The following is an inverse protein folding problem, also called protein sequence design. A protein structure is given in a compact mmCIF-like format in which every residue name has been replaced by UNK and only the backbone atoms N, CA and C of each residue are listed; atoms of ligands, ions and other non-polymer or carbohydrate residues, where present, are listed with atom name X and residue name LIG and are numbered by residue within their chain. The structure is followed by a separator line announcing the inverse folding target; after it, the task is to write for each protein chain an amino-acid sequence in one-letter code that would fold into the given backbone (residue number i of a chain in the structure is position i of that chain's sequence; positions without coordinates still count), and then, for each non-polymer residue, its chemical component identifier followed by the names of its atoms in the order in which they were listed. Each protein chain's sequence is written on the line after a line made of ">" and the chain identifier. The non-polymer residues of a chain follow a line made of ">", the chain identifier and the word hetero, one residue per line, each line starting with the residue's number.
data_IF_070976732177
#
_entry.id   IF_070976732177
#
_cell.length_a   1.000
_cell.length_b   1.000
_cell.length_c   1.000
_cell.angle_alpha   90.00
_cell.angle_beta   90.00
_cell.angle_gamma   90.00
#
_symmetry.space_group_name_H-M   'P 1'
#
loop_
_entity.id
_entity.type
_entity.pdbx_description
1 polymer ?
#
# COMPACT_ATOMS: atom_id res chain seq x y z
N UNK A 1 -34.00 52.28 -72.64
CA UNK A 1 -34.29 53.40 -72.35
C UNK A 1 -35.47 53.43 -71.13
N UNK A 2 -35.48 54.00 -70.09
CA UNK A 2 -34.97 53.52 -68.58
C UNK A 2 -35.98 53.81 -67.71
N UNK A 3 -35.61 52.70 -66.26
CA UNK A 3 -36.22 52.73 -65.52
C UNK A 3 -37.25 53.59 -64.76
N UNK A 4 -38.14 53.40 -64.22
CA UNK A 4 -38.44 54.17 -62.86
C UNK A 4 -39.72 52.90 -62.07
N UNK A 5 -39.69 52.44 -60.75
CA UNK A 5 -39.67 52.88 -59.48
C UNK A 5 -40.53 53.79 -59.30
N UNK A 6 -42.00 53.34 -58.44
CA UNK A 6 -41.39 53.10 -56.80
C UNK A 6 -42.79 53.02 -56.66
N UNK A 7 -43.61 51.81 -55.42
CA UNK A 7 -43.54 51.89 -54.00
C UNK A 7 -44.73 51.33 -53.38
N UNK A 8 -44.11 50.45 -52.56
CA UNK A 8 -44.22 50.55 -51.23
C UNK A 8 -45.41 50.76 -50.46
N UNK A 9 -46.61 49.84 -49.90
CA UNK A 9 -46.93 49.98 -48.82
C UNK A 9 -46.70 48.56 -48.24
N UNK A 10 -45.99 48.64 -46.52
CA UNK A 10 -45.59 47.74 -45.63
C UNK A 10 -47.33 47.52 -44.87
N UNK A 11 -47.38 45.99 -44.72
CA UNK A 11 -48.21 45.83 -43.89
C UNK A 11 -47.41 45.49 -42.71
N UNK A 12 -47.93 45.75 -40.82
CA UNK A 12 -47.22 45.61 -40.00
C UNK A 12 -47.48 44.16 -39.33
N UNK A 13 -46.31 43.72 -38.93
CA UNK A 13 -45.65 42.84 -38.15
C UNK A 13 -47.26 42.20 -37.09
N UNK A 14 -47.70 40.81 -37.42
CA UNK A 14 -48.44 40.59 -35.95
C UNK A 14 -47.50 39.81 -35.21
N UNK A 15 -47.59 39.94 -33.76
CA UNK A 15 -46.75 39.21 -32.54
C UNK A 15 -46.85 37.90 -32.64
N UNK A 16 -46.05 37.57 -31.82
CA UNK A 16 -46.34 36.00 -31.68
C UNK A 16 -46.95 35.27 -30.85
N UNK A 17 -47.60 34.53 -30.79
CA UNK A 17 -48.18 33.24 -29.77
C UNK A 17 -47.67 31.61 -30.22
N UNK A 18 -46.66 31.38 -31.08
CA UNK A 18 -46.00 30.03 -30.76
C UNK A 18 -45.17 29.36 -30.58
N UNK A 19 -44.43 30.22 -29.80
CA UNK A 19 -42.75 30.51 -29.05
C UNK A 19 -43.13 29.73 -27.86
N UNK A 20 -44.17 30.56 -26.73
CA UNK A 20 -44.28 29.55 -25.47
C UNK A 20 -44.84 28.16 -25.46
N UNK A 21 -46.11 27.86 -26.03
CA UNK A 21 -46.58 26.82 -25.97
C UNK A 21 -46.10 25.61 -26.53
N UNK A 22 -44.88 25.45 -27.68
CA UNK A 22 -43.96 24.71 -28.01
C UNK A 22 -43.05 24.73 -26.81
N UNK A 23 -42.66 25.41 -26.37
CA UNK A 23 -41.53 25.28 -25.27
C UNK A 23 -42.42 24.58 -24.13
N UNK A 24 -43.49 24.33 -23.85
CA UNK A 24 -44.09 23.50 -22.58
C UNK A 24 -44.30 22.34 -23.00
N UNK A 25 -44.66 22.10 -24.57
CA UNK A 25 -44.80 20.75 -24.73
C UNK A 25 -43.56 19.91 -24.80
N UNK A 26 -42.38 20.59 -25.31
CA UNK A 26 -40.87 20.54 -25.52
C UNK A 26 -40.72 19.84 -24.07
N UNK A 27 -40.93 20.53 -23.15
CA UNK A 27 -40.54 20.55 -21.58
C UNK A 27 -40.68 19.18 -21.23
N UNK A 28 -42.49 18.76 -21.47
CA UNK A 28 -43.10 17.85 -21.06
C UNK A 28 -42.27 16.55 -22.08
N UNK A 29 -41.88 16.69 -22.81
CA UNK A 29 -41.19 14.82 -23.48
C UNK A 29 -40.21 15.02 -23.23
N UNK A 30 -39.19 15.88 -22.38
CA UNK A 30 -38.13 15.83 -22.33
C UNK A 30 -38.21 15.20 -20.87
N UNK A 31 -38.92 15.34 -19.78
CA UNK A 31 -38.81 14.98 -18.65
C UNK A 31 -39.52 13.76 -18.86
N UNK A 32 -40.46 13.20 -19.99
CA UNK A 32 -41.17 11.59 -20.04
C UNK A 32 -39.78 11.07 -20.61
N UNK A 33 -39.13 11.35 -21.44
CA UNK A 33 -38.13 10.46 -21.90
C UNK A 33 -36.77 10.61 -20.51
N UNK A 34 -36.50 11.35 -19.89
CA UNK A 34 -35.81 11.00 -18.71
C UNK A 34 -36.45 10.06 -17.83
N UNK A 35 -37.47 10.13 -17.63
CA UNK A 35 -38.48 8.93 -16.72
C UNK A 35 -38.29 7.58 -17.42
N UNK A 36 -38.52 7.61 -18.32
CA UNK A 36 -38.67 6.35 -19.03
C UNK A 36 -36.67 6.05 -18.88
N UNK A 37 -36.30 6.56 -19.52
CA UNK A 37 -34.72 6.40 -19.79
C UNK A 37 -35.00 5.33 -18.34
N UNK A 38 -34.99 6.33 -17.08
CA UNK A 38 -34.66 5.91 -16.00
C UNK A 38 -34.93 4.75 -15.15
N UNK A 39 -36.44 4.46 -15.79
CA UNK A 39 -37.42 2.75 -15.40
C UNK A 39 -36.37 1.75 -16.35
N UNK A 40 -35.76 1.94 -17.43
CA UNK A 40 -35.28 1.34 -18.45
C UNK A 40 -33.96 1.06 -17.36
N UNK A 41 -33.15 1.61 -17.32
CA UNK A 41 -32.01 1.89 -16.61
C UNK A 41 -31.93 0.70 -15.49
N UNK A 42 -32.99 1.30 -14.58
CA UNK A 42 -33.27 0.30 -13.30
C UNK A 42 -33.93 -0.98 -13.86
N UNK A 43 -34.48 -1.19 -14.61
CA UNK A 43 -35.03 -2.36 -14.74
C UNK A 43 -33.68 -3.30 -15.60
N UNK A 44 -33.06 -3.01 -16.29
CA UNK A 44 -32.06 -3.24 -16.79
C UNK A 44 -30.59 -3.20 -15.92
N UNK A 45 -30.48 -2.53 -14.93
CA UNK A 45 -29.05 -2.60 -13.79
C UNK A 45 -28.70 -4.21 -13.50
N UNK A 46 -27.69 -4.52 -14.66
CA UNK A 46 -27.30 -5.48 -14.14
C UNK A 46 -26.49 -6.10 -12.82
N UNK A 47 -27.35 -6.76 -12.04
CA UNK A 47 -27.24 -7.35 -10.65
C UNK A 47 -25.81 -7.72 -10.78
N UNK A 48 -24.20 -7.34 -10.29
CA UNK A 48 -23.48 -7.88 -10.36
C UNK A 48 -23.26 -8.97 -8.74
N UNK A 49 -23.93 -10.29 -9.53
CA UNK A 49 -24.20 -11.81 -8.65
C UNK A 49 -22.36 -11.48 -8.84
N UNK A 50 -22.03 -11.23 -7.65
CA UNK A 50 -20.24 -11.65 -6.84
C UNK A 50 -20.48 -13.14 -6.30
N UNK A 51 -20.29 -13.99 -7.76
CA UNK A 51 -20.42 -15.52 -7.37
C UNK A 51 -19.19 -15.56 -6.60
N UNK A 52 -19.11 -15.38 -5.15
CA UNK A 52 -17.43 -15.73 -4.62
C UNK A 52 -17.04 -17.23 -4.81
N UNK A 53 -15.90 -17.31 -5.55
CA UNK A 53 -15.55 -19.13 -6.12
C UNK A 53 -15.05 -18.94 -4.82
N UNK A 54 -15.90 -20.73 -4.62
CA UNK A 54 -15.35 -21.27 -3.10
C UNK A 54 -13.97 -21.69 -3.06
N UNK A 55 -13.90 -21.97 -4.44
CA UNK A 55 -11.93 -22.54 -4.47
C UNK A 55 -11.15 -21.32 -4.42
N UNK A 56 -11.40 -20.03 -4.58
CA UNK A 56 -10.89 -18.96 -4.19
C UNK A 56 -10.43 -18.88 -2.70
N UNK A 57 -11.41 -19.01 -1.70
CA UNK A 57 -11.68 -19.24 -0.25
C UNK A 57 -10.90 -20.49 0.16
N UNK A 58 -10.90 -21.68 -0.69
CA UNK A 58 -9.84 -22.50 -0.28
C UNK A 58 -8.46 -22.30 -0.70
N UNK A 59 -8.03 -21.55 -1.93
CA UNK A 59 -6.77 -21.32 -2.30
C UNK A 59 -6.25 -20.34 -0.95
N UNK A 60 -6.79 -19.35 -0.39
CA UNK A 60 -6.39 -18.76 0.38
C UNK A 60 -6.53 -19.14 1.99
N UNK A 61 -7.45 -19.82 2.54
CA UNK A 61 -7.05 -20.66 3.41
C UNK A 61 -6.44 -21.22 3.60
N UNK A 62 -6.04 -22.39 2.10
CA UNK A 62 -4.74 -23.07 2.36
C UNK A 62 -3.30 -22.82 2.45
N UNK A 63 -3.59 -21.11 1.85
CA UNK A 63 -2.30 -20.68 1.39
C UNK A 63 -1.72 -19.76 3.18
N UNK A 64 -2.96 -19.40 3.63
CA UNK A 64 -2.80 -18.52 5.26
C UNK A 64 -2.44 -19.89 6.21
N UNK A 65 -2.61 -21.65 6.05
CA UNK A 65 -2.37 -22.73 7.00
C UNK A 65 -0.63 -22.78 6.34
N UNK A 66 0.18 -22.12 5.55
CA UNK A 66 1.31 -22.73 5.08
C UNK A 66 2.44 -21.47 4.89
N UNK A 67 2.39 -20.55 5.75
CA UNK A 67 2.63 -18.83 6.46
C UNK A 67 2.67 -18.67 7.59
N UNK A 68 3.53 -17.80 8.09
CA UNK A 68 3.54 -17.13 9.68
C UNK A 68 3.10 -15.76 9.41
N UNK A 69 2.89 -14.93 9.75
CA UNK A 69 2.56 -13.41 10.17
C UNK A 69 3.32 -13.15 11.23
N UNK A 70 4.22 -12.44 10.99
CA UNK A 70 5.09 -11.62 11.97
C UNK A 70 5.27 -10.54 12.02
N UNK A 71 5.50 -9.80 13.21
CA UNK A 71 5.78 -8.20 13.09
C UNK A 71 7.12 -7.78 13.27
N UNK A 72 7.59 -7.12 12.72
CA UNK A 72 8.84 -6.31 12.36
C UNK A 72 9.01 -4.61 12.37
N UNK A 73 9.93 -4.33 13.00
CA UNK A 73 10.19 -2.88 12.58
C UNK A 73 10.81 -2.87 11.18
N UNK A 74 10.70 -1.48 10.44
CA UNK A 74 11.68 -0.62 9.28
C UNK A 74 12.22 0.33 9.60
N UNK A 75 13.18 0.77 9.24
CA UNK A 75 13.40 2.19 9.36
C UNK A 75 13.26 2.34 7.55
N UNK A 76 12.03 4.14 7.67
CA UNK A 76 12.52 4.18 6.14
C UNK A 76 13.45 5.66 6.14
N UNK A 77 14.06 5.47 5.25
CA UNK A 77 15.32 6.73 5.04
C UNK A 77 14.45 7.79 4.55
N UNK A 78 13.38 7.78 3.83
CA UNK A 78 12.82 8.66 2.83
C UNK A 78 12.21 9.96 4.34
N UNK A 79 11.98 8.97 4.91
CA UNK A 79 10.79 9.48 6.05
C UNK A 79 11.78 9.36 7.71
N UNK A 80 12.80 8.99 7.44
CA UNK A 80 13.50 9.19 8.86
C UNK A 80 12.80 8.63 10.33
N UNK A 81 11.84 7.43 9.82
CA UNK A 81 11.51 7.08 10.74
C UNK A 81 11.63 5.80 10.64
N UNK A 82 10.61 4.89 11.91
CA UNK A 82 10.62 3.45 12.30
C UNK A 82 9.25 2.92 12.34
N UNK A 83 8.74 2.54 11.59
CA UNK A 83 7.14 1.85 11.66
C UNK A 83 7.45 0.37 11.69
N UNK A 84 6.06 -0.18 12.57
CA UNK A 84 6.16 -1.33 13.10
C UNK A 84 5.14 -2.07 11.25
N UNK A 85 5.23 -3.09 11.02
CA UNK A 85 4.80 -3.68 10.00
C UNK A 85 4.73 -5.23 9.97
N UNK A 86 3.25 -6.06 10.01
CA UNK A 86 3.22 -7.54 9.36
C UNK A 86 3.87 -7.57 8.40
N UNK A 87 4.29 -8.56 8.24
CA UNK A 87 5.01 -9.34 7.30
C UNK A 87 4.86 -11.12 6.75
N UNK A 88 4.85 -11.71 5.57
CA UNK A 88 4.31 -13.44 5.62
C UNK A 88 5.85 -13.65 5.39
N UNK A 89 5.70 -15.03 6.45
CA UNK A 89 7.39 -15.39 5.66
C UNK A 89 6.91 -17.11 6.12
N UNK A 90 7.52 -17.87 5.14
CA UNK A 90 7.23 -19.51 5.08
C UNK A 90 6.99 -20.09 6.14
N UNK A 91 6.25 -20.96 6.10
CA UNK A 91 5.91 -21.72 7.54
C UNK A 91 6.91 -22.31 8.20
N UNK A 92 7.76 -21.59 9.23
CA UNK A 92 8.05 -22.09 10.57
C UNK A 92 7.63 -22.96 12.17
N UNK A 93 7.94 -24.11 11.83
CA UNK A 93 7.69 -24.58 13.45
C UNK A 93 7.81 -23.86 14.45
N UNK A 94 8.84 -23.29 15.00
CA UNK A 94 9.65 -22.75 16.00
C UNK A 94 10.02 -21.45 14.95
N UNK A 95 9.66 -20.10 15.44
CA UNK A 95 10.19 -19.03 15.12
C UNK A 95 11.33 -18.55 15.81
N UNK A 96 12.60 -18.22 14.54
CA UNK A 96 14.00 -17.80 15.73
C UNK A 96 14.13 -16.33 15.43
N UNK A 97 15.12 -15.84 15.62
CA UNK A 97 15.57 -14.28 16.09
C UNK A 97 15.98 -14.27 14.37
N UNK A 98 16.64 -15.07 13.75
CA UNK A 98 16.84 -15.17 12.47
C UNK A 98 16.14 -14.64 11.93
N UNK A 99 14.87 -15.64 11.94
CA UNK A 99 13.18 -15.51 10.88
C UNK A 99 13.12 -13.74 10.86
N UNK A 100 13.06 -12.94 12.07
CA UNK A 100 12.57 -11.60 12.09
C UNK A 100 13.48 -10.92 11.31
N UNK A 101 14.84 -10.93 11.56
CA UNK A 101 16.09 -10.44 10.76
C UNK A 101 15.92 -10.43 9.53
N UNK A 102 15.73 -11.98 9.26
CA UNK A 102 15.50 -11.71 7.77
C UNK A 102 14.59 -10.80 6.89
N UNK A 103 13.51 -10.63 7.69
CA UNK A 103 11.88 -10.28 7.74
C UNK A 103 12.71 -8.85 7.37
N UNK A 104 13.53 -8.23 8.24
CA UNK A 104 13.84 -6.60 8.36
C UNK A 104 14.91 -6.61 6.96
N UNK A 105 15.68 -7.39 6.85
CA UNK A 105 16.71 -7.08 5.67
C UNK A 105 15.71 -7.65 4.10
N UNK A 106 14.71 -8.08 3.84
CA UNK A 106 14.29 -8.15 2.90
C UNK A 106 13.11 -6.89 2.90
N UNK A 107 12.47 -6.29 3.75
CA UNK A 107 12.26 -5.11 3.60
C UNK A 107 12.61 -3.48 3.88
N UNK A 108 14.07 -3.83 3.69
CA UNK A 108 14.71 -2.69 3.60
C UNK A 108 15.58 -2.47 2.91
N UNK A 109 14.64 -1.08 2.10
CA UNK A 109 15.45 -0.66 0.39
C UNK A 109 16.61 -0.31 0.23
N UNK A 110 17.11 0.20 1.26
CA UNK A 110 18.55 0.32 1.43
C UNK A 110 19.51 -0.44 1.74
N UNK A 111 19.16 -2.14 1.87
CA UNK A 111 19.93 -3.57 2.12
C UNK A 111 20.22 -3.62 0.71
N UNK A 112 21.25 -4.03 0.24
CA UNK A 112 21.69 -4.48 -0.87
C UNK A 112 21.87 -6.29 -0.61
N UNK A 113 21.83 -6.86 -1.71
CA UNK A 113 21.50 -8.39 -1.82
C UNK A 113 22.72 -9.13 -1.77
N UNK A 114 23.83 -8.75 -1.14
CA UNK A 114 24.87 -9.14 -0.55
C UNK A 114 25.03 -8.84 0.66
N UNK A 115 24.34 -7.89 1.50
CA UNK A 115 23.90 -8.13 2.82
C UNK A 115 23.40 -9.01 2.91
N UNK A 116 24.17 -9.66 4.10
CA UNK A 116 23.01 -11.11 4.97
C UNK A 116 23.14 -11.30 6.31
N UNK A 117 22.11 -11.98 7.14
CA UNK A 117 22.30 -12.19 8.30
C UNK A 117 23.17 -13.83 8.02
N UNK A 118 24.09 -13.94 9.51
CA UNK A 118 24.87 -15.15 9.29
C UNK A 118 24.24 -15.62 10.45
N UNK A 119 24.25 -15.39 11.57
CA UNK A 119 23.60 -15.95 12.56
C UNK A 119 23.18 -15.38 14.01
N UNK A 120 22.23 -15.54 14.34
CA UNK A 120 21.64 -14.99 15.93
C UNK A 120 21.86 -15.90 17.30
N UNK A 121 22.37 -15.57 18.38
CA UNK A 121 22.92 -16.16 19.29
C UNK A 121 22.52 -15.65 20.79
N UNK A 122 21.65 -16.51 22.02
CA UNK A 122 21.54 -15.66 23.01
C UNK A 122 23.15 -16.19 23.87
N UNK A 123 23.59 -14.97 24.31
CA UNK A 123 24.14 -15.21 25.91
C UNK A 123 23.89 -14.35 26.89
N UNK A 124 24.23 -14.33 28.15
CA UNK A 124 24.45 -13.91 29.42
C UNK A 124 25.55 -13.08 29.69
N UNK A 125 25.28 -11.16 29.19
CA UNK A 125 26.44 -10.67 29.24
C UNK A 125 26.82 -9.70 30.64
N UNK A 126 27.49 -9.55 31.27
CA UNK A 126 27.12 -9.23 32.61
C UNK A 126 25.63 -9.08 33.35
N UNK A 127 25.12 -10.80 32.83
CA UNK A 127 23.82 -10.91 33.72
C UNK A 127 22.72 -10.69 33.32
N UNK A 128 22.64 -9.91 31.74
CA UNK A 128 22.16 -9.73 31.15
C UNK A 128 21.58 -10.82 30.10
N UNK A 129 19.79 -11.08 29.61
CA UNK A 129 19.61 -11.69 28.58
C UNK A 129 20.64 -11.06 26.96
N UNK A 130 21.11 -11.25 26.01
CA UNK A 130 21.50 -10.61 24.81
C UNK A 130 21.56 -11.78 23.96
N UNK A 131 20.81 -11.08 22.89
CA UNK A 131 20.84 -11.29 21.46
C UNK A 131 22.16 -11.00 21.22
N UNK A 132 23.24 -12.08 20.20
CA UNK A 132 24.04 -11.36 19.50
C UNK A 132 23.72 -11.76 18.09
N UNK A 133 23.76 -10.68 17.19
CA UNK A 133 23.34 -10.44 15.62
C UNK A 133 24.61 -10.21 14.74
N UNK A 134 24.97 -11.46 14.40
CA UNK A 134 26.16 -11.72 13.32
C UNK A 134 25.38 -11.49 11.97
N UNK A 135 26.03 -10.04 10.89
CA UNK A 135 26.19 -10.11 9.91
C UNK A 135 27.24 -10.36 9.22
N UNK A 136 27.22 -10.19 7.47
CA UNK A 136 27.99 -10.59 7.12
C UNK A 136 29.09 -8.75 6.83
N UNK A 137 30.24 -9.15 6.60
CA UNK A 137 31.30 -7.94 5.75
C UNK A 137 30.17 -6.85 5.23
N UNK A 138 29.85 -7.20 4.28
CA UNK A 138 29.27 -6.06 3.42
C UNK A 138 28.21 -5.05 4.09
N UNK A 139 28.00 -5.38 4.99
CA UNK A 139 27.21 -4.58 5.96
C UNK A 139 28.18 -3.69 6.01
N UNK A 140 29.69 -3.61 6.83
CA UNK A 140 30.30 -2.34 6.99
C UNK A 140 30.30 -0.95 5.75
N UNK A 141 29.93 -1.03 4.57
CA UNK A 141 29.50 -0.48 3.92
C UNK A 141 28.46 0.62 4.53
N UNK A 142 27.56 -0.05 5.24
CA UNK A 142 26.45 0.51 5.49
C UNK A 142 26.66 1.07 6.51
N UNK A 143 27.53 1.22 7.52
CA UNK A 143 27.95 1.68 8.85
C UNK A 143 28.66 2.54 8.54
N UNK A 144 29.44 3.12 7.26
CA UNK A 144 29.99 4.28 6.74
C UNK A 144 28.39 5.14 6.33
N UNK A 145 27.65 4.93 6.67
CA UNK A 145 26.35 6.02 6.66
C UNK A 145 25.58 5.88 8.08
N UNK A 146 25.78 6.91 8.87
CA UNK A 146 25.39 6.41 10.31
C UNK A 146 23.99 6.22 10.45
N UNK A 147 23.18 7.22 9.29
CA UNK A 147 21.78 7.27 9.77
C UNK A 147 20.99 5.88 9.21
N UNK A 148 21.63 5.56 8.02
CA UNK A 148 21.33 4.05 7.86
C UNK A 148 21.46 3.06 8.71
N UNK A 149 22.53 3.15 9.06
CA UNK A 149 22.87 1.97 10.02
C UNK A 149 22.50 1.77 11.56
N UNK A 150 22.07 3.11 12.44
CA UNK A 150 21.68 3.05 13.13
C UNK A 150 20.06 2.88 13.33
N UNK A 151 19.73 3.50 12.09
CA UNK A 151 18.31 3.29 11.73
C UNK A 151 17.47 1.38 11.65
N UNK A 152 18.97 0.87 10.63
CA UNK A 152 18.60 -0.76 10.77
C UNK A 152 18.93 -1.12 12.27
N UNK A 153 19.87 -0.88 13.07
CA UNK A 153 20.12 -1.46 14.13
C UNK A 153 19.11 -1.53 15.25
N UNK A 154 18.23 0.11 15.49
CA UNK A 154 17.03 -0.04 16.04
C UNK A 154 15.87 -0.49 15.54
N UNK A 155 15.88 -0.76 13.99
CA UNK A 155 14.96 -1.80 13.77
C UNK A 155 15.30 -3.18 13.83
N UNK A 156 16.52 -3.58 14.23
CA UNK A 156 16.56 -4.95 14.50
C UNK A 156 16.06 -4.96 16.38
N UNK A 157 16.14 -4.02 17.15
CA UNK A 157 16.67 -3.88 18.86
C UNK A 157 14.91 -3.90 18.82
N UNK A 158 14.48 -3.04 18.15
CA UNK A 158 12.79 -3.14 18.93
C UNK A 158 12.02 -4.37 18.42
N UNK A 159 12.34 -4.95 17.33
CA UNK A 159 11.72 -5.97 16.70
C UNK A 159 12.29 -7.35 17.71
N UNK A 160 13.77 -7.72 18.13
CA UNK A 160 13.69 -8.66 18.72
C UNK A 160 13.35 -7.85 20.40
N UNK A 161 13.22 -7.15 20.67
CA UNK A 161 12.49 -7.16 22.03
C UNK A 161 11.62 -6.97 22.30
N UNK A 162 10.78 -6.54 21.25
CA UNK A 162 9.17 -7.07 21.19
C UNK A 162 8.48 -8.24 20.96
N UNK A 163 9.77 -9.20 20.30
CA UNK A 163 8.90 -10.51 20.01
C UNK A 163 9.46 -11.54 20.91
N UNK A 164 10.98 -11.12 21.35
CA UNK A 164 11.51 -12.06 22.80
C UNK A 164 11.45 -11.67 24.02
N UNK A 165 10.43 -11.82 24.57
CA UNK A 165 10.21 -10.96 25.87
C UNK A 165 11.23 -11.51 26.64
N UNK A 166 12.16 -12.83 26.73
CA UNK A 166 13.05 -13.42 27.38
C UNK A 166 14.03 -12.12 27.23
N UNK A 167 14.47 -11.60 26.06
CA UNK A 167 15.75 -10.68 25.87
C UNK A 167 15.89 -9.29 26.25
N UNK A 168 16.99 -8.60 26.98
CA UNK A 168 17.09 -7.75 27.48
C UNK A 168 17.46 -6.53 26.89
N UNK A 169 18.77 -7.39 26.13
CA UNK A 169 19.49 -6.74 25.22
C UNK A 169 19.99 -7.01 24.12
N UNK A 170 20.50 -6.30 22.78
CA UNK A 170 20.74 -6.81 21.44
C UNK A 170 21.72 -6.22 20.95
N UNK A 171 23.07 -7.05 20.69
CA UNK A 171 24.03 -6.65 19.98
C UNK A 171 24.56 -6.81 18.58
N UNK A 172 24.59 -6.22 17.99
CA UNK A 172 24.91 -6.22 16.21
C UNK A 172 26.59 -6.05 16.29
N UNK A 173 26.95 -7.21 14.97
CA UNK A 173 28.17 -7.68 15.11
C UNK A 173 28.65 -7.59 13.96
N UNK A 174 29.82 -7.20 13.21
CA UNK A 174 29.57 -7.56 11.74
C UNK A 174 31.03 -7.98 11.44
N UNK A 175 30.91 -9.28 10.55
CA UNK A 175 31.53 -10.29 9.91
C UNK A 175 32.96 -9.52 9.61
N UNK A 176 34.40 -10.06 9.77
CA UNK A 176 35.43 -8.76 10.03
C UNK A 176 35.90 -7.48 10.39
N UNK A 177 34.89 -7.52 11.32
CA UNK A 177 35.12 -5.84 12.43
C UNK A 177 36.07 -6.93 13.75
N UNK A 178 37.83 -6.31 13.77
CA UNK A 178 37.92 -6.42 15.27
C UNK A 178 37.14 -5.57 15.78
N UNK A 179 36.87 -6.25 17.31
CA UNK A 179 36.35 -5.01 18.23
C UNK A 179 37.61 -4.19 18.59
N UNK A 180 37.88 -3.19 18.16
CA UNK A 180 39.03 -2.25 18.96
C UNK A 180 37.94 -1.66 19.96
N UNK A 181 38.16 -1.69 21.21
CA UNK A 181 38.00 -1.32 22.61
C UNK A 181 38.05 0.52 22.42
#
# INVERSE_FOLDING_TARGET
>A
MPKKEESKEEPKKKKGFFSSVFFIILLILITAAVVATNIYDRDNSEEIHVTVDKNLVKETAQNEETQNKISIFVFDPGTRTIYEREIVIPRQVNLIEGDFINGIIRNSNYITDDMKFRSAYNLRIDNVNTTVVKLNAAFANLKKNPELFNGFSQAVTNTILKNFPNIQSVIIQIDGETNTQ
#
